data_IF_321885918308
#
_entry.id   IF_321885918308
#
_cell.length_a   1.000
_cell.length_b   1.000
_cell.length_c   1.000
_cell.angle_alpha   90.00
_cell.angle_beta   90.00
_cell.angle_gamma   90.00
#
_symmetry.space_group_name_H-M   'P 1'
#
loop_
_entity.id
_entity.type
_entity.pdbx_description
1 polymer ?
#
# COMPACT_ATOMS: atom_id res chain seq x y z
N UNK A 1 23.95 4.41 -14.82
CA UNK A 1 24.08 3.56 -13.54
C UNK A 1 24.48 4.48 -12.38
N UNK A 2 23.46 4.99 -11.62
CA UNK A 2 23.64 5.83 -10.00
C UNK A 2 24.25 4.94 -9.29
N UNK A 3 24.98 5.67 -8.56
CA UNK A 3 26.10 4.37 -7.12
C UNK A 3 25.43 5.38 -5.62
N UNK A 4 24.66 4.79 -4.88
CA UNK A 4 24.38 5.25 -3.86
C UNK A 4 25.21 4.39 -2.57
N UNK A 5 25.75 5.66 -1.80
CA UNK A 5 26.72 4.96 -0.63
C UNK A 5 25.45 5.43 0.80
N UNK A 6 25.30 3.95 0.76
CA UNK A 6 24.44 3.77 2.16
C UNK A 6 25.22 3.95 3.60
N UNK A 7 24.81 4.10 4.56
CA UNK A 7 25.30 4.15 5.73
C UNK A 7 24.31 3.24 6.65
N UNK A 8 24.87 1.72 7.25
CA UNK A 8 24.51 1.15 8.26
C UNK A 8 24.84 1.68 9.55
N UNK A 9 23.61 0.86 10.08
CA UNK A 9 23.59 0.96 11.48
C UNK A 9 22.95 -0.24 11.77
N UNK A 10 23.82 -0.84 13.37
CA UNK A 10 23.71 -2.41 13.71
C UNK A 10 22.62 -3.02 13.33
N UNK A 11 21.34 -2.65 12.97
CA UNK A 11 19.72 -3.38 12.57
C UNK A 11 19.84 -3.55 11.10
N UNK A 12 20.60 -2.66 10.56
CA UNK A 12 20.55 -2.58 9.17
C UNK A 12 21.60 -3.68 8.60
N UNK A 13 22.66 -3.95 9.49
CA UNK A 13 23.43 -4.75 9.28
C UNK A 13 23.30 -6.05 9.47
N UNK A 14 22.35 -6.12 10.56
CA UNK A 14 21.60 -7.71 10.64
C UNK A 14 20.52 -7.95 9.68
N UNK A 15 20.08 -6.88 8.98
CA UNK A 15 18.80 -7.30 8.15
C UNK A 15 19.35 -7.85 6.88
N UNK A 16 20.49 -7.04 6.48
CA UNK A 16 21.06 -7.09 5.32
C UNK A 16 21.74 -8.83 5.63
N UNK A 17 21.91 -8.97 6.77
CA UNK A 17 22.86 -10.62 6.82
C UNK A 17 22.19 -11.42 6.48
N UNK A 18 20.79 -11.33 7.12
CA UNK A 18 19.60 -12.21 6.64
C UNK A 18 18.88 -12.35 5.64
N UNK A 19 19.01 -11.29 4.65
CA UNK A 19 18.36 -10.84 3.30
C UNK A 19 19.55 -11.31 2.30
N UNK A 20 20.65 -11.69 2.83
CA UNK A 20 21.68 -12.77 2.35
C UNK A 20 22.26 -13.49 2.53
N UNK A 21 21.20 -14.37 3.39
CA UNK A 21 21.50 -15.58 3.99
C UNK A 21 21.87 -17.23 3.02
N UNK A 22 21.04 -16.59 1.71
CA UNK A 22 20.94 -17.69 0.69
C UNK A 22 22.22 -17.38 -0.20
N UNK A 23 23.35 -16.46 0.19
CA UNK A 23 23.80 -15.94 -0.99
C UNK A 23 23.73 -15.30 -1.93
N UNK A 24 22.64 -14.20 -1.70
CA UNK A 24 22.84 -13.15 -2.96
C UNK A 24 23.61 -11.93 -2.26
N UNK A 25 23.31 -10.60 -3.46
CA UNK A 25 24.51 -10.16 -3.07
C UNK A 25 23.65 -9.02 -2.46
N UNK A 26 24.44 -8.43 -1.31
CA UNK A 26 24.08 -6.80 -0.73
C UNK A 26 23.31 -6.25 -1.46
N UNK A 27 23.75 -5.63 -3.23
CA UNK A 27 22.97 -4.90 -3.63
C UNK A 27 21.87 -5.30 -4.63
N UNK A 28 21.91 -6.35 -4.62
CA UNK A 28 20.22 -7.33 -4.97
C UNK A 28 19.62 -7.45 -3.83
N UNK A 29 19.66 -7.72 -2.50
CA UNK A 29 18.53 -7.49 -1.40
C UNK A 29 17.91 -5.97 -1.37
N UNK A 30 19.19 -4.96 -1.14
CA UNK A 30 18.73 -3.73 -1.36
C UNK A 30 17.99 -3.19 -2.24
N UNK A 31 18.13 -3.74 -3.37
CA UNK A 31 16.81 -3.11 -4.36
C UNK A 31 15.43 -4.26 -4.34
N UNK A 32 15.73 -5.16 -4.17
CA UNK A 32 14.64 -6.14 -3.77
C UNK A 32 13.52 -5.56 -2.87
N UNK A 33 14.62 -4.76 -1.50
CA UNK A 33 13.74 -4.20 -0.37
C UNK A 33 12.94 -2.85 -0.59
N UNK A 34 13.99 -2.42 -1.04
CA UNK A 34 13.42 -1.00 -2.08
C UNK A 34 11.88 -1.00 -2.79
N UNK A 35 12.42 -1.69 -3.57
CA UNK A 35 10.68 -2.49 -4.45
C UNK A 35 9.61 -3.06 -3.86
N UNK A 36 9.68 -3.14 -2.75
CA UNK A 36 8.97 -4.29 -1.57
C UNK A 36 8.61 -2.85 -0.90
N UNK A 37 9.51 -2.27 -0.23
CA UNK A 37 8.97 -0.73 0.09
C UNK A 37 7.79 0.09 -0.66
N UNK A 38 8.44 0.11 -2.20
CA UNK A 38 7.57 1.04 -2.74
C UNK A 38 6.27 0.23 -3.24
N UNK A 39 6.28 -0.83 -3.36
CA UNK A 39 5.01 -1.63 -3.45
C UNK A 39 3.97 -1.51 -2.35
N UNK A 40 4.69 -1.23 -0.88
CA UNK A 40 4.10 -1.68 0.17
C UNK A 40 3.42 -0.18 0.48
N UNK A 41 3.89 0.86 0.03
CA UNK A 41 3.83 2.47 0.45
C UNK A 41 2.52 2.58 -0.81
N UNK A 42 3.00 2.06 -1.95
CA UNK A 42 1.69 1.82 -3.14
C UNK A 42 0.28 1.96 -2.55
N UNK A 43 0.20 0.26 -1.99
CA UNK A 43 -1.06 -0.25 -1.77
C UNK A 43 -1.50 0.43 -0.58
N UNK A 44 -0.79 1.32 0.38
CA UNK A 44 -1.04 1.61 1.94
C UNK A 44 -1.64 2.96 1.40
N UNK A 45 -1.52 3.69 0.31
CA UNK A 45 -2.08 5.19 -0.25
C UNK A 45 -3.16 4.16 -0.77
N UNK A 46 -3.05 3.49 -1.84
CA UNK A 46 -4.82 2.52 -2.46
C UNK A 46 -5.52 2.07 -1.31
N UNK A 47 -5.53 1.65 -0.10
CA UNK A 47 -6.34 1.53 0.58
C UNK A 47 -6.48 2.73 1.55
N UNK A 48 -5.90 4.00 2.00
CA UNK A 48 -6.02 4.95 2.27
C UNK A 48 -7.28 5.62 1.52
N UNK A 49 -6.88 5.65 -0.18
CA UNK A 49 -7.73 6.55 -0.46
C UNK A 49 -9.35 5.54 -0.90
N UNK A 50 -9.49 4.57 -0.74
CA UNK A 50 -10.25 3.74 -0.97
C UNK A 50 -11.40 3.64 0.13
N UNK A 51 -10.55 4.07 1.11
CA UNK A 51 -11.13 3.99 3.03
C UNK A 51 -12.15 5.69 2.36
N UNK A 52 -11.35 6.52 2.20
CA UNK A 52 -11.97 7.97 1.66
C UNK A 52 -12.81 8.24 0.78
N UNK A 53 -13.20 7.31 -0.37
CA UNK A 53 -14.10 7.21 -0.75
C UNK A 53 -15.03 6.51 -0.71
N UNK A 54 -14.98 5.30 0.39
CA UNK A 54 -16.73 4.79 0.67
C UNK A 54 -16.59 5.58 1.73
N UNK A 55 -16.18 6.68 2.36
CA UNK A 55 -16.85 6.97 3.41
C UNK A 55 -17.31 8.30 3.17
N UNK A 56 -17.32 8.42 1.52
CA UNK A 56 -17.44 10.10 0.64
C UNK A 56 -19.10 10.03 1.50
N UNK A 57 -19.22 11.34 2.13
CA UNK A 57 -20.60 11.65 2.29
C UNK A 57 -22.19 11.91 1.78
N UNK A 58 -21.18 12.43 0.25
CA UNK A 58 -21.98 12.81 -0.89
C UNK A 58 -22.90 11.36 -1.38
N UNK A 59 -21.73 10.64 -1.78
CA UNK A 59 -22.10 8.72 -2.49
C UNK A 59 -23.12 8.55 -1.46
N UNK A 60 -22.78 8.19 -0.15
CA UNK A 60 -23.69 7.73 0.84
C UNK A 60 -25.04 8.27 0.81
N UNK A 61 -24.79 10.07 1.01
CA UNK A 61 -26.33 10.33 0.70
C UNK A 61 -27.45 10.05 -0.45
N UNK A 62 -26.51 10.07 -1.75
CA UNK A 62 -27.27 9.45 -2.70
C UNK A 62 -27.48 7.96 -2.97
N UNK A 63 -26.44 7.43 -2.42
CA UNK A 63 -26.73 5.90 -2.45
C UNK A 63 -27.97 5.54 -1.44
N UNK A 64 -28.79 6.02 -0.52
CA UNK A 64 -29.63 6.25 0.36
C UNK A 64 -30.99 6.60 -0.21
N UNK A 65 -30.41 7.46 -0.95
CA UNK A 65 -31.48 8.46 -1.81
C UNK A 65 -31.80 6.99 -3.10
N UNK A 66 -31.15 6.84 -4.10
CA UNK A 66 -31.26 5.61 -4.95
C UNK A 66 -32.67 4.24 -4.03
N UNK A 67 -31.95 3.70 -3.09
CA UNK A 67 -32.50 2.93 -2.05
C UNK A 67 -33.50 3.34 -1.73
N UNK A 68 -33.91 4.56 -1.47
CA UNK A 68 -35.77 4.93 -0.88
C UNK A 68 -36.48 5.25 -2.30
N UNK A 69 -35.94 5.37 -3.39
CA UNK A 69 -36.90 5.76 -4.29
C UNK A 69 -37.71 4.44 -4.94
N UNK A 70 -35.89 3.52 -5.08
CA UNK A 70 -36.64 1.57 -5.12
C UNK A 70 -36.92 0.79 -4.48
N UNK A 71 -37.01 1.32 -3.04
CA UNK A 71 -38.10 0.55 -2.19
C UNK A 71 -39.67 0.84 -2.58
N UNK A 72 -39.88 2.61 -2.44
CA UNK A 72 -41.11 3.17 -3.02
C UNK A 72 -41.57 2.42 -4.28
N UNK A 73 -40.37 2.12 -5.34
CA UNK A 73 -41.25 1.25 -6.69
C UNK A 73 -41.83 0.01 -6.65
N UNK A 74 -40.72 -0.87 -5.41
CA UNK A 74 -40.84 -2.53 -5.06
C UNK A 74 -42.17 -2.50 -3.91
N UNK A 75 -42.84 -1.63 -3.48
CA UNK A 75 -44.17 -1.51 -2.85
C UNK A 75 -45.58 -1.15 -3.12
N UNK A 76 -45.44 -0.95 -4.60
CA UNK A 76 -46.49 -1.22 -5.87
C UNK A 76 -46.78 -2.57 -6.20
#
# INVERSE_FOLDING_TARGET
MAIVNFRTDELTQQALDELTADGATVSAAIRQALLDAARQRRRDLMRRESTALMNDPSDVAESRAVLRDMDDLRAW
#
